data_IF_213725639623
#
_entry.id   IF_213725639623
#
_cell.length_a   1.000
_cell.length_b   1.000
_cell.length_c   1.000
_cell.angle_alpha   90.00
_cell.angle_beta   90.00
_cell.angle_gamma   90.00
#
_symmetry.space_group_name_H-M   'P 1'
#
loop_
_entity.id
_entity.type
_entity.pdbx_description
1 polymer ?
#
# COMPACT_ATOMS: atom_id res chain seq x y z
N UNK A 1 -5.33 34.91 8.53
CA UNK A 1 -5.58 33.90 8.86
C UNK A 1 -4.99 32.55 7.68
N UNK A 2 -4.12 32.27 7.55
CA UNK A 2 -3.05 30.67 6.73
C UNK A 2 -3.33 30.02 7.61
N UNK A 3 -4.03 28.83 7.62
CA UNK A 3 -4.23 27.47 7.63
C UNK A 3 -2.99 26.94 8.34
N UNK A 4 -2.01 26.80 9.82
CA UNK A 4 -0.71 26.41 10.65
C UNK A 4 -1.73 24.81 10.47
N UNK A 5 -0.97 24.14 10.06
CA UNK A 5 -0.96 22.19 10.30
C UNK A 5 -1.31 21.75 9.06
N UNK A 6 -2.15 21.96 7.87
CA UNK A 6 -2.09 20.92 6.88
C UNK A 6 -0.21 20.34 6.77
N UNK A 7 -0.25 19.11 7.17
CA UNK A 7 0.79 18.36 6.97
C UNK A 7 0.13 17.43 5.96
N UNK A 8 0.22 18.13 4.25
CA UNK A 8 -0.06 17.58 3.24
C UNK A 8 0.72 16.75 2.75
N UNK A 9 0.64 15.64 1.76
CA UNK A 9 1.73 14.71 0.82
C UNK A 9 2.94 15.55 0.78
N UNK A 10 3.82 14.66 1.28
CA UNK A 10 4.64 15.64 0.73
C UNK A 10 5.80 15.38 2.67
N UNK A 11 5.08 15.15 3.90
CA UNK A 11 5.65 15.32 4.58
C UNK A 11 5.20 14.00 5.59
N UNK A 12 5.36 14.29 6.67
CA UNK A 12 5.15 12.91 8.17
C UNK A 12 3.51 13.01 7.96
N UNK A 13 2.75 12.07 8.02
CA UNK A 13 1.08 11.90 8.38
C UNK A 13 0.83 10.76 9.60
N UNK A 14 0.54 11.41 10.59
CA UNK A 14 0.20 10.33 11.96
C UNK A 14 -0.87 9.28 11.37
N UNK A 15 -0.83 7.93 11.17
CA UNK A 15 -1.83 7.39 10.83
C UNK A 15 -2.66 6.44 11.95
N UNK A 16 -2.23 7.31 13.12
CA UNK A 16 -2.91 6.84 15.11
C UNK A 16 -2.06 5.38 15.48
N UNK A 17 -3.70 4.88 15.89
CA UNK A 17 -2.65 4.09 16.93
C UNK A 17 -2.54 2.63 15.71
N UNK A 18 -1.65 1.67 16.07
CA UNK A 18 -1.50 0.26 15.35
C UNK A 18 -3.15 -0.62 15.94
N UNK A 19 -3.56 -0.76 17.08
CA UNK A 19 -5.17 -1.41 17.03
C UNK A 19 -5.92 -1.34 15.95
N UNK A 20 -5.93 0.02 15.41
CA UNK A 20 -7.31 0.58 14.23
C UNK A 20 -7.13 -0.28 13.22
N UNK A 21 -5.52 -1.31 12.84
CA UNK A 21 -5.73 -1.89 11.65
C UNK A 21 -5.39 -3.29 11.76
N UNK A 22 -6.23 -4.31 12.62
CA UNK A 22 -5.76 -5.30 12.44
C UNK A 22 -5.06 -6.16 11.44
N UNK A 23 -4.37 -7.39 11.54
CA UNK A 23 -3.88 -8.13 10.44
C UNK A 23 -5.00 -8.09 9.27
N UNK A 24 -4.19 -8.23 8.15
CA UNK A 24 -5.30 -8.44 6.65
C UNK A 24 -5.58 -6.70 6.31
N UNK A 25 -6.10 -5.74 7.07
CA UNK A 25 -6.56 -4.78 6.78
C UNK A 25 -5.95 -3.92 5.95
N UNK A 26 -6.63 -3.08 4.94
CA UNK A 26 -6.39 -2.34 4.03
C UNK A 26 -6.74 -1.04 4.05
N UNK A 27 -6.52 -0.18 4.30
CA UNK A 27 -7.54 1.50 4.69
C UNK A 27 -6.93 1.95 3.63
N UNK A 28 -7.65 3.40 3.42
CA UNK A 28 -7.29 4.32 2.48
C UNK A 28 -6.84 5.50 3.42
N UNK A 29 -5.71 6.04 3.13
CA UNK A 29 -5.37 7.30 3.79
C UNK A 29 -5.23 8.79 3.15
N UNK A 30 -6.60 9.45 2.26
CA UNK A 30 -6.60 9.83 1.70
C UNK A 30 -5.69 11.68 1.63
N UNK A 31 -5.41 11.92 2.79
CA UNK A 31 -4.48 12.86 3.14
C UNK A 31 -3.09 12.35 2.89
N UNK A 32 -3.10 11.64 3.04
CA UNK A 32 -0.93 11.18 3.00
C UNK A 32 -0.96 10.28 1.36
N UNK A 33 -2.06 10.13 0.59
CA UNK A 33 -2.26 9.33 -0.85
C UNK A 33 -2.00 8.27 -0.63
N UNK A 34 -2.20 6.86 0.03
CA UNK A 34 -1.70 6.14 0.51
C UNK A 34 -2.34 4.64 1.16
N UNK A 35 -2.34 3.82 0.61
CA UNK A 35 -2.87 2.68 1.53
C UNK A 35 -1.99 2.01 2.73
N UNK A 36 -2.55 1.93 3.87
CA UNK A 36 -2.12 1.64 4.68
C UNK A 36 -2.73 0.38 4.90
N UNK A 37 -1.59 -1.16 4.70
CA UNK A 37 -2.05 -2.47 4.61
C UNK A 37 -1.00 -2.92 6.26
N UNK A 38 -1.92 -3.69 6.98
CA UNK A 38 -1.40 -4.60 7.81
C UNK A 38 -0.97 -6.12 7.17
N UNK A 39 0.03 -6.46 6.81
CA UNK A 39 0.43 -7.88 6.01
C UNK A 39 -0.29 -8.89 7.05
N UNK A 40 -0.78 -10.02 6.62
CA UNK A 40 -0.67 -10.99 7.36
C UNK A 40 0.53 -12.14 6.98
N UNK A 41 1.06 -13.30 8.28
CA UNK A 41 2.26 -14.23 7.61
C UNK A 41 2.13 -14.52 5.95
N UNK A 42 0.71 -14.98 5.58
CA UNK A 42 0.57 -15.44 4.41
C UNK A 42 0.49 -14.21 3.14
N UNK A 43 0.51 -13.16 3.44
CA UNK A 43 0.74 -11.88 2.69
C UNK A 43 2.14 -11.80 2.13
N UNK A 44 3.18 -12.62 2.69
CA UNK A 44 4.55 -12.26 2.59
C UNK A 44 5.28 -11.74 3.73
N UNK A 45 4.67 -11.65 5.25
CA UNK A 45 5.17 -10.97 6.01
C UNK A 45 4.45 -10.20 6.57
N UNK A 46 4.41 -10.69 8.41
CA UNK A 46 3.55 -9.70 8.84
C UNK A 46 4.01 -7.91 9.15
N UNK A 47 3.15 -7.22 9.47
CA UNK A 47 3.54 -5.87 9.65
C UNK A 47 2.50 -4.47 8.64
N UNK A 48 3.01 -3.37 8.98
CA UNK A 48 2.41 -2.28 8.65
C UNK A 48 3.01 -1.95 7.19
N UNK A 49 2.82 -2.08 5.88
CA UNK A 49 3.48 -1.40 4.54
C UNK A 49 2.23 -0.10 4.35
N UNK A 50 3.13 0.78 3.96
CA UNK A 50 2.47 2.30 3.72
C UNK A 50 2.33 2.49 1.86
N UNK A 51 1.24 2.02 1.14
CA UNK A 51 1.32 1.82 -0.51
C UNK A 51 1.12 2.77 -0.97
N UNK A 52 1.98 3.64 -1.86
CA UNK A 52 1.36 4.65 -2.15
C UNK A 52 0.58 4.42 -3.93
N UNK A 53 -0.63 5.10 -3.43
CA UNK A 53 -1.65 4.49 -3.97
C UNK A 53 -1.41 4.66 -5.51
N UNK A 54 -0.44 5.80 -6.36
CA UNK A 54 -0.26 5.96 -7.85
C UNK A 54 0.40 4.69 -8.24
N UNK A 55 -0.17 4.19 -9.60
CA UNK A 55 -0.12 3.06 -10.35
C UNK A 55 1.19 3.85 -11.25
N UNK A 56 2.30 2.76 -11.29
CA UNK A 56 3.79 3.17 -11.88
C UNK A 56 3.52 2.84 -13.03
N UNK A 57 2.49 2.47 -13.67
CA UNK A 57 2.38 3.08 -15.26
C UNK A 57 2.46 4.65 -15.62
N UNK A 58 1.51 5.17 -15.61
CA UNK A 58 0.72 6.36 -15.91
C UNK A 58 0.64 7.09 -14.66
N UNK A 59 0.49 6.85 -13.48
CA UNK A 59 -0.25 7.62 -12.35
C UNK A 59 -1.61 7.68 -11.71
N UNK A 60 -2.45 6.95 -12.46
CA UNK A 60 -3.68 6.97 -11.79
C UNK A 60 -3.66 5.93 -10.71
N UNK A 61 -4.47 6.79 -9.72
CA UNK A 61 -5.00 6.12 -8.47
C UNK A 61 -5.23 4.32 -8.31
N UNK A 62 -4.66 3.59 -7.61
CA UNK A 62 -5.22 1.98 -7.53
C UNK A 62 -6.20 1.88 -6.28
N UNK A 63 -7.14 1.71 -6.37
CA UNK A 63 -8.18 1.32 -5.84
C UNK A 63 -7.90 -0.38 -5.06
N UNK A 64 -8.07 -0.43 -3.84
CA UNK A 64 -8.14 -1.99 -3.33
C UNK A 64 -9.76 -2.74 -3.96
N UNK A 65 -9.75 -3.55 -4.34
CA UNK A 65 -11.41 -4.19 -4.54
C UNK A 65 -11.11 -5.37 -4.05
N UNK A 66 -12.04 -5.55 -3.07
CA UNK A 66 -11.88 -6.72 -2.17
C UNK A 66 -13.02 -8.12 -2.59
N UNK A 67 -13.76 -7.31 -3.56
CA UNK A 67 -14.65 -8.74 -4.22
C UNK A 67 -14.34 -8.80 -5.91
N UNK A 68 -13.02 -8.72 -6.21
CA UNK A 68 -12.64 -8.64 -7.41
C UNK A 68 -11.98 -10.21 -7.47
N UNK A 69 -12.11 -11.04 -8.31
CA UNK A 69 -11.55 -12.06 -8.75
C UNK A 69 -10.55 -12.25 -9.51
N UNK A 70 -9.32 -12.88 -9.60
CA UNK A 70 -8.39 -12.74 -10.57
C UNK A 70 -7.33 -14.13 -10.20
N UNK A 71 -7.33 -14.20 -11.66
CA UNK A 71 -6.06 -15.80 -11.01
C UNK A 71 -4.62 -15.09 -11.38
N UNK A 72 -3.93 -15.64 -10.35
CA UNK A 72 -2.10 -15.26 -10.57
C UNK A 72 -2.09 -15.34 -11.45
N UNK A 73 -0.86 -14.74 -12.52
CA UNK A 73 -0.64 -15.96 -13.43
C UNK A 73 1.10 -16.21 -13.35
N UNK A 74 1.64 -15.74 -12.24
CA UNK A 74 2.56 -16.06 -11.24
C UNK A 74 2.26 -17.79 -10.74
N UNK A 75 1.52 -17.99 -9.88
CA UNK A 75 0.96 -19.10 -9.13
C UNK A 75 -0.37 -19.82 -10.18
N UNK A 76 -1.03 -19.54 -10.79
CA UNK A 76 -2.29 -20.37 -11.64
C UNK A 76 -3.14 -20.07 -10.77
N UNK A 77 -3.15 -19.74 -9.44
CA UNK A 77 -4.25 -19.58 -8.24
C UNK A 77 -5.48 -18.64 -8.20
N UNK A 78 -6.83 -18.61 -8.23
CA UNK A 78 -7.42 -17.67 -7.86
C UNK A 78 -7.91 -17.51 -7.09
N UNK A 79 -7.92 -16.10 -6.54
CA UNK A 79 -8.26 -15.34 -5.46
C UNK A 79 -9.53 -14.15 -5.58
N UNK A 80 -10.00 -13.58 -4.46
CA UNK A 80 -10.19 -12.76 -3.96
C UNK A 80 -9.12 -11.66 -3.70
N UNK A 81 -9.93 -10.00 -3.41
CA UNK A 81 -9.00 -9.44 -3.08
C UNK A 81 -7.75 -8.69 -3.94
N UNK A 82 -7.90 -7.38 -4.54
CA UNK A 82 -6.52 -7.16 -5.67
C UNK A 82 -6.95 -5.49 -5.69
N UNK A 83 -5.78 -5.00 -5.84
CA UNK A 83 -5.31 -3.73 -6.07
C UNK A 83 -5.44 -3.83 -7.66
N UNK A 84 -6.13 -3.00 -8.07
CA UNK A 84 -6.12 -3.14 -9.49
C UNK A 84 -6.78 -1.86 -9.86
N UNK A 85 -5.69 -1.55 -10.72
CA UNK A 85 -5.71 -0.16 -11.63
C UNK A 85 -6.99 -0.40 -12.48
N UNK A 86 -7.75 0.68 -12.51
CA UNK A 86 -9.13 0.72 -13.59
C UNK A 86 -8.42 1.49 -15.14
N UNK A 87 -7.35 2.07 -15.00
CA UNK A 87 -7.08 2.64 -16.56
C UNK A 87 -6.30 1.44 -17.67
N UNK A 88 -5.75 0.59 -17.25
CA UNK A 88 -5.00 -0.67 -17.74
C UNK A 88 -5.32 -1.74 -17.30
N UNK A 89 -5.73 -2.21 -15.98
CA UNK A 89 -5.65 -3.16 -15.30
C UNK A 89 -4.77 -3.93 -14.80
N UNK A 90 -3.19 -3.19 -14.46
CA UNK A 90 -2.37 -3.21 -13.78
C UNK A 90 -2.65 -3.91 -12.27
N UNK A 91 -2.42 -5.33 -12.08
CA UNK A 91 -2.83 -5.68 -10.82
C UNK A 91 -1.60 -5.77 -10.03
N UNK A 92 -1.77 -6.15 -8.74
CA UNK A 92 -1.26 -5.84 -7.60
C UNK A 92 -1.45 -6.88 -6.12
N UNK A 93 -0.92 -7.94 -5.80
CA UNK A 93 -1.13 -8.40 -4.66
C UNK A 93 -1.40 -7.35 -2.91
N UNK A 94 -1.60 -8.30 -2.45
CA UNK A 94 -1.82 -7.29 -0.36
C UNK A 94 -0.39 -6.86 -0.43
N UNK A 95 0.87 -6.96 -0.98
CA UNK A 95 1.48 -5.91 -0.60
C UNK A 95 2.20 -4.97 -1.88
N UNK A 96 1.00 -5.30 -2.68
CA UNK A 96 1.60 -4.05 -3.93
C UNK A 96 2.37 -4.19 -4.84
N UNK A 97 3.02 -5.90 -4.83
CA UNK A 97 3.37 -6.31 -5.75
C UNK A 97 2.88 -6.57 -7.28
N UNK A 98 3.12 -6.49 -7.75
CA UNK A 98 3.06 -6.54 -9.56
C UNK A 98 3.03 -7.91 -10.09
N UNK A 99 1.44 -8.40 -10.60
CA UNK A 99 1.52 -9.74 -11.03
C UNK A 99 0.65 -9.72 -12.44
N UNK A 100 0.27 -8.75 -12.82
CA UNK A 100 0.15 -8.12 -14.35
C UNK A 100 0.18 -7.09 -14.74
N UNK A 101 -0.32 -7.02 -16.04
CA UNK A 101 -0.55 -5.69 -16.59
C UNK A 101 0.44 -4.81 -17.11
N UNK A 102 0.40 -3.67 -17.51
CA UNK A 102 1.45 -3.03 -18.36
C UNK A 102 2.63 -2.01 -17.17
N UNK A 103 2.46 -1.99 -16.24
CA UNK A 103 3.16 -1.51 -15.10
C UNK A 103 4.66 -1.90 -15.27
N UNK A 104 5.56 -1.28 -14.98
CA UNK A 104 6.77 -1.64 -15.40
C UNK A 104 7.37 -2.11 -14.31
N UNK A 105 6.93 -2.08 -13.07
CA UNK A 105 7.58 -2.38 -11.22
C UNK A 105 6.17 -2.28 -10.51
N UNK A 106 6.01 -3.44 -9.16
CA UNK A 106 4.99 -3.39 -7.98
C UNK A 106 5.45 -1.72 -7.81
N UNK A 107 3.85 -1.44 -6.64
CA UNK A 107 3.65 -0.07 -6.39
C UNK A 107 4.82 0.23 -5.95
N UNK A 108 4.82 1.66 -5.89
CA UNK A 108 6.21 2.16 -4.62
C UNK A 108 5.14 1.90 -3.26
N UNK A 109 6.39 1.94 -1.70
CA UNK A 109 5.75 1.98 -0.84
C UNK A 109 6.57 3.86 0.36
N UNK A 110 6.27 4.04 0.92
CA UNK A 110 6.37 5.22 1.98
C UNK A 110 7.09 4.62 2.81
N UNK A 111 8.01 5.35 3.31
CA UNK A 111 8.74 5.09 5.20
C UNK A 111 7.83 4.81 6.35
N UNK A 112 7.78 3.76 7.02
CA UNK A 112 6.54 3.70 7.86
C UNK A 112 7.70 3.75 9.20
N UNK A 113 7.66 4.63 10.53
CA UNK A 113 8.05 4.13 11.46
C UNK A 113 6.58 3.80 12.56
N UNK A 114 7.03 3.08 13.52
CA UNK A 114 6.17 2.62 14.62
C UNK A 114 6.85 2.99 16.17
N UNK A 115 5.95 4.23 16.56
CA UNK A 115 6.64 4.05 18.29
C UNK A 115 5.68 4.21 18.94
N UNK A 116 5.99 3.62 20.23
CA UNK A 116 4.64 3.37 21.62
C UNK A 116 3.23 3.38 20.20
N UNK A 117 3.10 2.11 19.71
CA UNK A 117 1.63 1.45 19.13
C UNK A 117 1.62 3.15 18.07
N UNK A 118 2.22 4.08 18.04
CA UNK A 118 1.74 5.15 16.87
C UNK A 118 2.37 5.13 15.41
N UNK A 119 1.62 4.78 14.12
CA UNK A 119 2.12 4.80 13.35
C UNK A 119 2.02 6.12 12.98
N UNK A 120 3.39 6.60 11.81
CA UNK A 120 3.89 7.87 11.17
C UNK A 120 4.67 6.91 9.76
N UNK A 121 3.77 8.07 8.52
CA UNK A 121 4.18 7.68 7.67
C UNK A 121 5.04 8.90 6.66
N UNK A 122 6.06 8.63 6.05
CA UNK A 122 6.59 10.14 5.52
C UNK A 122 6.35 9.62 4.18
N UNK A 123 5.45 10.49 3.59
CA UNK A 123 5.24 10.74 2.58
C UNK A 123 5.91 11.59 1.31
N UNK A 124 7.03 11.81 1.65
CA UNK A 124 8.60 12.61 1.10
C UNK A 124 9.26 11.27 1.02
N UNK A 125 9.35 10.32 1.85
CA UNK A 125 10.14 9.33 1.76
C UNK A 125 9.69 8.23 0.82
N UNK A 126 9.65 8.16 -0.66
CA UNK A 126 9.11 7.50 -1.42
C UNK A 126 10.22 5.93 -1.72
N UNK A 127 9.85 4.77 -2.02
CA UNK A 127 10.87 3.97 -2.37
C UNK A 127 10.10 3.04 -3.90
N UNK A 128 10.97 3.36 -4.59
CA UNK A 128 10.26 2.13 -5.74
C UNK A 128 10.02 0.86 -5.45
N UNK A 129 8.68 0.38 -5.92
CA UNK A 129 8.28 -0.87 -5.87
C UNK A 129 9.62 -1.87 -6.14
N UNK A 130 9.17 -2.84 -5.68
CA UNK A 130 10.21 -4.10 -5.78
C UNK A 130 9.48 -5.49 -6.50
N UNK A 131 9.21 -6.48 -6.53
CA UNK A 131 9.63 -7.94 -6.25
C UNK A 131 8.87 -8.05 -4.31
N UNK A 132 10.19 -7.42 -3.81
CA UNK A 132 10.57 -7.97 -2.29
C UNK A 132 9.18 -6.83 -1.49
N UNK A 133 8.60 -6.19 -2.07
CA UNK A 133 7.67 -4.84 -1.35
C UNK A 133 7.03 -5.45 0.24
N UNK A 134 6.85 -7.08 0.21
CA UNK A 134 6.37 -7.56 1.65
C UNK A 134 7.92 -7.67 2.58
N UNK A 135 9.05 -7.27 2.27
CA UNK A 135 9.86 -7.41 3.48
C UNK A 135 10.13 -5.91 3.82
N UNK A 136 9.59 -4.84 3.43
CA UNK A 136 9.53 -3.55 3.92
C UNK A 136 8.46 -3.11 4.80
N UNK A 137 7.28 -4.03 5.55
CA UNK A 137 6.74 -4.18 6.55
C UNK A 137 7.46 -3.85 7.54
N UNK A 138 6.65 -3.11 8.20
CA UNK A 138 7.31 -2.92 9.60
C UNK A 138 6.53 -3.67 10.93
N UNK A 139 6.88 -4.40 11.28
CA UNK A 139 6.78 -5.15 12.23
C UNK A 139 5.89 -4.52 13.58
N UNK A 140 4.47 -5.09 14.01
CA UNK A 140 3.78 -4.33 15.25
C UNK A 140 4.16 -5.33 16.58
#
# INVERSE_FOLDING_TARGET
MYPRGIVGFGGVINAGSVDRYPPGTKTQVPAGRFWLVNLTEEQGGPGILALWWKCPHLGCTVPWRPTFTFTDPGTGEAKQGWFRCPCHGSTYNDAGVRVFGPAPRSMDHMEVTIENGQISVNTGSITKGTPDNARFAVKV
#
